data_IF_551635077517
#
_entry.id   IF_551635077517
#
_cell.length_a   1.000
_cell.length_b   1.000
_cell.length_c   1.000
_cell.angle_alpha   90.00
_cell.angle_beta   90.00
_cell.angle_gamma   90.00
#
_symmetry.space_group_name_H-M   'P 1'
#
loop_
_entity.id
_entity.type
_entity.pdbx_description
1 polymer ?
#
# COMPACT_ATOMS: atom_id res chain seq x y z
N UNK A 1 60.46 24.64 7.65
CA UNK A 1 59.37 24.84 8.88
C UNK A 1 57.71 25.01 8.01
N UNK A 2 57.08 24.24 7.75
CA UNK A 2 55.98 24.12 7.27
C UNK A 2 54.54 24.27 8.32
N UNK A 3 54.15 25.21 7.99
CA UNK A 3 52.74 25.41 9.35
C UNK A 3 51.94 24.80 8.85
N UNK A 4 51.08 23.98 9.22
CA UNK A 4 50.28 23.04 8.85
C UNK A 4 48.83 24.14 9.59
N UNK A 5 48.32 24.87 8.73
CA UNK A 5 46.91 25.47 8.70
C UNK A 5 45.83 24.78 9.09
N UNK A 6 45.30 24.30 10.30
CA UNK A 6 44.19 24.04 10.65
C UNK A 6 42.77 24.68 10.02
N UNK A 7 42.53 24.00 8.35
CA UNK A 7 41.41 24.39 8.09
C UNK A 7 40.22 24.07 9.34
N UNK A 8 39.82 25.45 10.02
CA UNK A 8 38.11 25.88 10.36
C UNK A 8 37.60 25.10 9.87
N UNK A 9 36.57 23.94 9.92
CA UNK A 9 35.36 23.71 9.08
C UNK A 9 34.25 24.36 9.84
N UNK A 10 33.38 25.13 8.76
CA UNK A 10 32.70 25.86 8.90
C UNK A 10 31.22 25.33 9.79
N UNK A 11 31.34 26.42 10.84
CA UNK A 11 30.37 26.01 12.15
C UNK A 11 28.95 25.79 11.11
N UNK A 12 28.58 25.99 9.67
CA UNK A 12 27.26 25.40 9.30
C UNK A 12 27.38 23.90 8.56
N UNK A 13 28.41 23.95 8.28
CA UNK A 13 28.66 21.85 8.08
C UNK A 13 29.20 21.09 9.34
N UNK A 14 29.11 21.24 10.41
CA UNK A 14 29.13 20.80 11.71
C UNK A 14 27.76 19.95 11.22
N UNK A 15 27.54 18.67 11.37
CA UNK A 15 26.46 17.69 11.29
C UNK A 15 25.93 17.86 12.95
N UNK A 16 25.77 18.80 13.42
CA UNK A 16 24.71 19.18 15.43
C UNK A 16 23.74 18.40 15.20
N UNK A 17 23.51 17.10 14.73
CA UNK A 17 22.34 16.36 14.90
C UNK A 17 22.37 15.30 16.46
N UNK A 18 22.97 15.61 17.43
CA UNK A 18 22.67 15.29 18.26
C UNK A 18 20.93 13.92 18.69
N UNK A 19 21.02 12.45 18.59
CA UNK A 19 20.18 11.94 18.46
C UNK A 19 19.10 12.47 19.32
N UNK A 20 19.17 13.21 20.39
CA UNK A 20 18.60 13.61 21.52
C UNK A 20 18.16 15.35 21.28
N UNK A 21 17.89 15.63 19.99
CA UNK A 21 17.09 16.90 19.65
C UNK A 21 16.32 16.51 18.67
N UNK A 22 16.96 15.29 17.61
CA UNK A 22 15.47 15.04 17.07
C UNK A 22 14.73 14.66 17.75
N UNK A 23 14.51 13.97 18.93
CA UNK A 23 13.15 13.30 19.46
C UNK A 23 12.37 14.36 19.69
N UNK A 24 12.91 15.66 20.30
CA UNK A 24 12.12 16.60 20.61
C UNK A 24 11.66 17.49 19.57
N UNK A 25 12.42 17.31 18.26
CA UNK A 25 11.64 18.59 17.21
C UNK A 25 10.52 18.38 16.46
N UNK A 26 10.11 19.93 17.20
CA UNK A 26 8.51 20.17 16.50
C UNK A 26 8.35 18.90 15.06
N UNK A 27 7.43 18.45 15.24
CA UNK A 27 6.86 17.84 14.30
C UNK A 27 6.73 18.82 12.90
N UNK A 28 7.61 18.42 11.56
CA UNK A 28 7.17 19.55 10.65
C UNK A 28 5.82 19.14 9.55
N UNK A 29 4.70 19.60 10.05
CA UNK A 29 3.52 19.43 9.78
C UNK A 29 3.80 19.27 8.43
N UNK A 30 3.43 18.43 7.77
CA UNK A 30 3.54 17.83 6.29
C UNK A 30 2.15 17.74 6.01
N UNK A 31 1.62 18.95 5.05
CA UNK A 31 0.15 18.85 4.69
C UNK A 31 0.12 17.35 3.79
N UNK A 32 -0.76 16.52 4.14
CA UNK A 32 -0.86 15.40 3.32
C UNK A 32 -1.76 15.70 2.29
N UNK A 33 -1.59 15.75 0.82
CA UNK A 33 -1.76 15.45 -0.11
C UNK A 33 -2.81 14.42 -0.11
N UNK A 34 -3.79 14.26 -0.19
CA UNK A 34 -4.75 12.64 -1.00
C UNK A 34 -5.32 12.77 -2.68
N UNK A 35 -4.38 12.38 -3.18
CA UNK A 35 -4.69 12.60 -4.70
C UNK A 35 -5.17 11.26 -5.43
N UNK A 36 -5.10 9.93 -4.70
CA UNK A 36 -6.04 9.10 -4.77
C UNK A 36 -6.54 8.30 -3.68
N UNK A 37 -7.77 7.36 -4.34
CA UNK A 37 -8.48 7.18 -3.13
C UNK A 37 -7.70 5.56 -2.29
N UNK A 38 -6.91 5.62 -3.08
CA UNK A 38 -5.87 3.93 -2.79
C UNK A 38 -4.69 4.69 -2.28
N UNK A 39 -4.34 4.38 -0.99
CA UNK A 39 -3.04 4.39 -0.39
C UNK A 39 -2.34 3.51 0.41
N UNK A 40 -0.98 3.44 0.31
CA UNK A 40 -0.05 2.28 0.94
C UNK A 40 -0.09 2.35 2.49
N UNK A 41 -0.36 4.06 2.56
CA UNK A 41 -0.05 3.92 4.70
C UNK A 41 1.28 4.16 5.02
N UNK A 42 2.42 4.95 4.05
CA UNK A 42 3.36 4.92 4.78
C UNK A 42 3.35 6.09 5.38
N UNK A 43 3.08 6.82 5.13
CA UNK A 43 3.70 8.39 6.09
C UNK A 43 2.39 8.25 7.36
N UNK A 44 3.05 8.89 8.76
CA UNK A 44 1.69 8.79 9.43
C UNK A 44 1.18 10.16 9.38
N UNK A 45 -0.12 10.38 9.81
CA UNK A 45 -0.96 11.36 9.71
C UNK A 45 0.07 12.78 10.82
N UNK A 46 0.29 13.85 10.40
CA UNK A 46 0.41 14.96 11.84
C UNK A 46 -0.27 15.94 11.84
N UNK A 47 -1.68 15.75 11.41
CA UNK A 47 -2.67 17.05 11.90
C UNK A 47 -3.54 16.35 13.09
N UNK A 48 -3.65 17.28 13.65
CA UNK A 48 -4.79 16.98 14.98
C UNK A 48 -5.80 16.53 14.82
N UNK A 49 -6.73 16.19 15.76
CA UNK A 49 -8.08 15.68 15.44
C UNK A 49 -8.63 15.59 16.58
N UNK A 50 -9.90 15.75 16.57
CA UNK A 50 -10.98 15.78 17.79
C UNK A 50 -10.63 14.06 18.99
N UNK A 51 -10.69 13.94 20.04
CA UNK A 51 -10.97 12.63 20.49
C UNK A 51 -12.04 11.88 20.11
N UNK A 52 -13.38 12.99 20.19
CA UNK A 52 -14.45 11.56 19.34
C UNK A 52 -14.19 11.66 17.75
N UNK A 53 -13.60 12.57 17.01
CA UNK A 53 -12.88 11.54 15.72
C UNK A 53 -12.21 10.75 15.84
N UNK A 54 -11.11 10.40 16.64
CA UNK A 54 -10.21 9.33 16.82
C UNK A 54 -11.10 8.08 16.91
N UNK A 55 -12.31 8.97 18.61
CA UNK A 55 -12.81 7.06 18.86
C UNK A 55 -13.73 6.74 17.37
N UNK A 56 -14.71 7.49 16.99
CA UNK A 56 -15.54 7.19 16.05
C UNK A 56 -14.76 6.58 14.36
N UNK A 57 -13.40 6.85 14.13
CA UNK A 57 -13.32 6.67 12.88
C UNK A 57 -12.20 5.19 13.39
N UNK A 58 -11.82 5.15 14.69
CA UNK A 58 -11.53 3.51 14.75
C UNK A 58 -12.55 2.74 14.41
N UNK A 59 -13.81 3.08 15.78
CA UNK A 59 -15.08 2.08 15.77
C UNK A 59 -15.24 1.66 14.04
N UNK A 60 -15.16 2.40 13.05
CA UNK A 60 -16.33 2.81 12.42
C UNK A 60 -14.98 1.75 10.69
N UNK A 61 -13.80 1.63 11.20
CA UNK A 61 -12.94 0.92 10.43
C UNK A 61 -12.97 -0.73 11.01
N UNK A 62 -12.95 -0.81 12.79
CA UNK A 62 -13.30 -1.50 13.05
C UNK A 62 -14.06 -2.81 12.45
N UNK A 63 -15.25 -2.20 12.58
CA UNK A 63 -16.34 -2.31 12.22
C UNK A 63 -16.38 -3.09 10.87
N UNK A 64 -16.02 -2.80 9.97
CA UNK A 64 -15.26 -3.17 8.47
C UNK A 64 -14.46 -4.34 8.51
N UNK A 65 -13.54 -4.02 9.46
CA UNK A 65 -12.50 -5.12 9.51
C UNK A 65 -12.98 -6.57 10.29
N UNK A 66 -13.46 -6.32 11.19
CA UNK A 66 -14.53 -7.59 11.97
C UNK A 66 -15.41 -8.28 10.83
N UNK A 67 -16.48 -7.59 9.96
CA UNK A 67 -16.86 -7.81 9.37
C UNK A 67 -16.48 -8.44 7.96
N UNK A 68 -15.23 -8.15 7.79
CA UNK A 68 -14.48 -9.02 6.76
C UNK A 68 -14.08 -10.29 6.98
N UNK A 69 -13.53 -10.42 8.23
CA UNK A 69 -13.11 -11.27 9.06
C UNK A 69 -13.86 -12.52 9.05
N UNK A 70 -15.35 -11.86 9.57
CA UNK A 70 -16.59 -12.91 9.93
C UNK A 70 -17.20 -13.49 8.02
N UNK A 71 -16.95 -12.31 7.54
CA UNK A 71 -17.27 -13.40 5.87
C UNK A 71 -16.46 -14.33 5.33
N UNK A 72 -15.01 -13.81 6.11
CA UNK A 72 -13.74 -15.16 5.34
C UNK A 72 -14.16 -16.55 6.56
N UNK A 73 -14.41 -16.38 7.89
CA UNK A 73 -15.03 -17.87 8.69
C UNK A 73 -15.86 -18.63 8.01
N UNK A 74 -16.80 -17.81 7.42
CA UNK A 74 -18.68 -18.11 6.75
C UNK A 74 -17.98 -18.86 5.45
N UNK A 75 -16.67 -18.83 4.79
CA UNK A 75 -16.71 -19.20 3.44
C UNK A 75 -17.47 -19.06 2.79
N UNK A 76 -17.86 -17.69 2.72
CA UNK A 76 -18.19 -16.58 1.61
C UNK A 76 -17.63 -16.69 0.23
N UNK A 77 -17.76 -16.89 -0.76
CA UNK A 77 -17.16 -16.47 -2.10
C UNK A 77 -16.91 -14.85 -1.77
N UNK A 78 -16.20 -14.51 -2.92
CA UNK A 78 -15.11 -13.39 -2.83
C UNK A 78 -16.57 -12.29 -3.45
N UNK A 79 -17.55 -12.75 -4.13
CA UNK A 79 -18.86 -11.97 -5.31
C UNK A 79 -19.59 -11.69 -3.45
N UNK A 80 -19.51 -12.54 -3.03
CA UNK A 80 -20.82 -11.95 -1.77
C UNK A 80 -20.11 -11.60 -1.22
N UNK A 81 -19.03 -11.83 -0.81
CA UNK A 81 -18.45 -10.54 0.56
C UNK A 81 -18.05 -9.02 0.17
N UNK A 82 -17.90 -9.08 -1.46
CA UNK A 82 -18.21 -7.74 -2.01
C UNK A 82 -19.21 -7.15 -1.87
N UNK A 83 -20.28 -8.02 -2.08
CA UNK A 83 -21.77 -7.29 -1.94
C UNK A 83 -22.32 -7.60 -0.66
N UNK A 84 -21.82 -7.94 0.39
CA UNK A 84 -22.31 -7.78 1.75
C UNK A 84 -21.36 -6.51 2.22
N UNK A 85 -20.33 -6.36 1.99
CA UNK A 85 -18.96 -5.11 2.45
C UNK A 85 -19.52 -3.60 1.89
N UNK A 86 -19.64 -3.74 0.46
CA UNK A 86 -19.91 -2.80 -0.47
C UNK A 86 -21.17 -1.44 0.58
N UNK A 87 -22.25 -1.74 1.22
CA UNK A 87 -23.33 -0.61 2.00
C UNK A 87 -22.64 -0.52 2.99
N UNK A 88 -22.00 -1.53 3.98
CA UNK A 88 -21.19 -1.12 5.06
C UNK A 88 -19.86 -0.13 4.61
N UNK A 89 -18.99 -0.12 3.80
CA UNK A 89 -18.04 0.80 3.30
C UNK A 89 -18.94 1.90 2.73
N UNK A 90 -19.58 2.05 2.23
CA UNK A 90 -20.60 3.42 2.07
C UNK A 90 -21.25 3.92 2.99
N UNK A 91 -21.36 3.05 4.15
CA UNK A 91 -21.71 3.80 5.74
C UNK A 91 -20.71 4.62 6.31
N UNK A 92 -19.90 3.56 6.93
CA UNK A 92 -18.74 3.83 7.68
C UNK A 92 -17.85 4.24 6.78
N UNK A 93 -17.14 4.20 5.82
CA UNK A 93 -15.70 4.37 5.39
C UNK A 93 -16.24 4.85 3.75
N UNK A 94 -16.79 5.52 3.13
CA UNK A 94 -17.13 6.25 1.90
C UNK A 94 -15.96 6.67 1.50
N UNK A 95 -15.40 6.32 0.07
CA UNK A 95 -14.42 6.80 -0.57
C UNK A 95 -14.87 6.71 -2.27
N UNK A 96 -15.63 7.97 -2.33
CA UNK A 96 -15.97 8.65 -3.90
C UNK A 96 -14.78 8.80 -4.62
N UNK A 97 -14.89 8.19 -5.81
CA UNK A 97 -13.67 8.76 -6.95
C UNK A 97 -14.08 10.31 -7.30
N UNK A 98 -12.46 10.19 -7.75
CA UNK A 98 -12.29 12.01 -8.28
C UNK A 98 -13.07 12.51 -8.83
N UNK A 99 -13.56 11.68 -10.14
CA UNK A 99 -15.08 11.80 -10.92
C UNK A 99 -15.88 12.33 -10.36
N UNK A 100 -16.30 11.79 -9.17
CA UNK A 100 -17.91 12.30 -8.39
C UNK A 100 -18.14 13.67 -7.93
N UNK A 101 -17.05 14.76 -8.39
CA UNK A 101 -16.85 15.68 -8.14
C UNK A 101 -16.12 17.16 -9.32
N UNK A 102 -16.62 17.96 -9.44
CA UNK A 102 -16.37 19.07 -10.66
C UNK A 102 -14.52 19.43 -10.14
N UNK A 103 -14.32 19.79 -8.98
CA UNK A 103 -13.13 20.01 -8.33
C UNK A 103 -11.75 18.74 -8.04
N UNK A 104 -12.41 17.57 -8.29
CA UNK A 104 -11.86 16.31 -8.50
C UNK A 104 -11.54 16.17 -7.09
N UNK A 105 -9.93 15.59 -7.06
CA UNK A 105 -9.45 15.59 -5.77
C UNK A 105 -9.54 16.86 -4.70
N UNK A 106 -9.76 17.79 -5.43
CA UNK A 106 -9.40 19.21 -4.19
C UNK A 106 -10.88 19.68 -3.74
N UNK A 107 -11.74 18.55 -4.00
CA UNK A 107 -13.07 18.90 -3.23
C UNK A 107 -12.88 18.75 -1.95
N UNK A 108 -13.56 19.19 -1.06
CA UNK A 108 -13.21 19.07 1.03
C UNK A 108 -13.86 17.67 1.07
N UNK A 109 -15.04 17.27 0.41
CA UNK A 109 -15.45 16.05 0.88
C UNK A 109 -14.58 15.03 0.39
N UNK A 110 -14.12 14.60 -0.11
CA UNK A 110 -13.25 13.63 -1.01
C UNK A 110 -11.58 13.75 0.02
N UNK A 111 -11.35 14.52 0.50
CA UNK A 111 -10.50 15.24 1.34
C UNK A 111 -10.95 14.46 2.30
N UNK A 112 -11.73 14.76 3.18
CA UNK A 112 -12.16 14.40 4.40
C UNK A 112 -12.48 12.56 4.71
N UNK A 113 -12.98 12.18 3.52
CA UNK A 113 -13.22 10.64 3.77
C UNK A 113 -11.68 10.12 3.34
N UNK A 114 -10.26 10.54 2.89
CA UNK A 114 -9.53 9.88 2.63
C UNK A 114 -8.57 10.39 3.83
N UNK A 115 -8.73 11.42 4.49
CA UNK A 115 -8.61 11.67 5.76
C UNK A 115 -8.93 10.81 6.76
N UNK A 116 -10.18 10.67 6.65
CA UNK A 116 -10.73 9.39 7.58
C UNK A 116 -9.92 8.07 7.05
N UNK A 117 -10.32 7.62 6.27
CA UNK A 117 -9.53 6.10 5.65
C UNK A 117 -8.03 6.43 6.48
N UNK A 118 -6.92 7.26 6.07
CA UNK A 118 -5.52 7.40 6.44
C UNK A 118 -5.71 7.13 7.98
N UNK A 119 -6.58 7.98 8.69
CA UNK A 119 -6.24 7.95 10.32
C UNK A 119 -7.04 6.93 10.65
N UNK A 120 -8.12 6.44 10.40
CA UNK A 120 -8.60 5.27 11.22
C UNK A 120 -7.30 4.09 11.05
N UNK A 121 -6.76 4.15 9.68
CA UNK A 121 -6.11 2.53 9.49
C UNK A 121 -4.70 2.87 10.82
N UNK A 122 -4.03 3.98 10.81
CA UNK A 122 -3.07 4.48 11.92
C UNK A 122 -3.69 4.08 13.38
N UNK A 123 -4.86 4.42 13.56
CA UNK A 123 -5.13 4.61 15.03
C UNK A 123 -5.42 2.75 14.86
N UNK A 124 -5.94 2.19 14.26
CA UNK A 124 -5.50 0.88 14.71
C UNK A 124 -4.40 -0.15 14.34
N UNK A 125 -3.45 0.56 13.80
CA UNK A 125 -2.11 0.11 14.30
C UNK A 125 -1.71 0.29 15.35
N UNK A 126 -2.09 1.30 16.15
CA UNK A 126 -1.64 1.45 17.41
C UNK A 126 -2.46 0.40 18.41
N UNK A 127 -3.55 0.23 18.53
CA UNK A 127 -4.03 -0.94 19.09
C UNK A 127 -4.00 -1.90 18.70
N UNK A 128 -3.45 -2.99 17.79
CA UNK A 128 -3.09 -4.15 17.14
C UNK A 128 -1.68 -4.64 16.77
N UNK A 129 -0.90 -3.49 16.88
CA UNK A 129 0.80 -3.72 16.98
C UNK A 129 1.34 -4.72 17.98
N UNK A 130 0.37 -4.51 19.17
CA UNK A 130 0.99 -5.14 20.54
C UNK A 130 1.40 -6.69 20.47
N UNK A 131 0.50 -7.74 20.10
CA UNK A 131 0.66 -9.26 19.98
C UNK A 131 1.25 -9.50 18.23
N UNK A 132 2.02 -10.39 18.08
CA UNK A 132 2.11 -11.28 17.04
C UNK A 132 0.19 -11.50 16.39
N UNK A 133 -0.40 -12.39 17.27
CA UNK A 133 -1.45 -12.87 16.78
C UNK A 133 -1.89 -11.86 16.18
N UNK A 134 -2.06 -10.48 16.60
CA UNK A 134 -3.51 -9.59 16.25
C UNK A 134 -3.04 -8.81 14.88
N UNK A 135 -1.55 -8.56 15.03
CA UNK A 135 -0.97 -8.14 14.12
C UNK A 135 -1.29 -8.50 12.72
N UNK A 136 -0.60 -9.86 13.00
CA UNK A 136 -1.30 -10.72 11.89
C UNK A 136 -2.73 -10.96 11.17
N UNK A 137 -3.67 -11.01 12.21
CA UNK A 137 -4.75 -10.90 12.08
C UNK A 137 -5.64 -9.54 11.44
N UNK A 138 -5.01 -8.21 11.74
CA UNK A 138 -4.90 -7.47 11.34
C UNK A 138 -4.26 -6.97 9.87
N UNK A 139 -3.29 -7.53 9.38
CA UNK A 139 -2.52 -7.24 8.36
C UNK A 139 -3.43 -8.07 7.28
N UNK A 140 -3.70 -9.39 7.47
CA UNK A 140 -4.87 -10.12 6.81
C UNK A 140 -6.38 -9.42 6.04
N UNK A 141 -6.97 -8.75 7.26
CA UNK A 141 -8.37 -8.06 7.04
C UNK A 141 -8.33 -6.98 6.11
N UNK A 142 -6.57 -5.76 6.81
CA UNK A 142 -6.37 -4.76 5.85
C UNK A 142 -6.33 -4.79 4.78
N UNK A 143 -5.96 -6.58 4.14
CA UNK A 143 -5.08 -6.46 3.41
C UNK A 143 -6.26 -6.85 2.12
N UNK A 144 -7.09 -7.63 2.61
CA UNK A 144 -8.19 -8.21 2.65
C UNK A 144 -9.40 -6.83 1.69
N UNK A 145 -9.37 -5.84 2.71
CA UNK A 145 -9.84 -4.50 2.73
C UNK A 145 -9.28 -3.84 1.39
N UNK A 146 -8.03 -3.49 1.08
CA UNK A 146 -7.13 -3.01 0.33
C UNK A 146 -7.61 -3.85 -1.02
N UNK A 147 -7.49 -5.11 -1.53
CA UNK A 147 -7.88 -6.09 -2.35
C UNK A 147 -9.08 -5.43 -2.86
N UNK A 148 -10.41 -5.16 -2.22
CA UNK A 148 -11.92 -5.04 -2.45
C UNK A 148 -11.72 -3.31 -2.87
N UNK A 149 -10.88 -2.27 -2.62
CA UNK A 149 -10.94 -1.41 -2.53
C UNK A 149 -10.32 -1.38 -4.16
N UNK A 150 -9.35 -2.09 -4.64
CA UNK A 150 -8.64 -1.64 -5.55
C UNK A 150 -9.33 -2.52 -6.79
N UNK A 151 -10.32 -3.49 -6.70
CA UNK A 151 -10.99 -4.10 -7.27
C UNK A 151 -12.17 -3.57 -7.94
N UNK A 152 -12.73 -2.46 -6.82
CA UNK A 152 -13.80 -1.58 -7.02
C UNK A 152 -13.14 0.11 -7.68
N UNK A 153 -12.19 -0.04 -7.98
CA UNK A 153 -11.47 1.04 -8.59
C UNK A 153 -11.45 1.01 -10.00
N UNK A 154 -11.58 2.61 -10.52
CA UNK A 154 -11.51 2.75 -11.94
C UNK A 154 -10.17 2.48 -12.52
N UNK A 155 -10.11 2.03 -13.99
CA UNK A 155 -9.00 1.31 -14.40
C UNK A 155 -8.39 2.65 -14.66
N UNK A 156 -8.84 3.75 -14.69
CA UNK A 156 -7.79 5.03 -14.92
C UNK A 156 -7.07 5.76 -13.53
N UNK A 157 -7.87 5.97 -12.39
CA UNK A 157 -7.57 5.93 -11.06
C UNK A 157 -6.35 5.10 -10.61
N UNK A 158 -6.41 3.30 -11.07
CA UNK A 158 -6.01 2.90 -10.81
C UNK A 158 -4.23 2.51 -11.41
N UNK A 159 -4.10 3.25 -12.54
CA UNK A 159 -3.20 3.63 -13.59
C UNK A 159 -2.49 4.20 -12.82
N UNK A 160 -3.27 5.70 -12.39
CA UNK A 160 -1.95 6.96 -11.86
C UNK A 160 -1.96 6.75 -10.38
N UNK A 161 -2.41 5.39 -9.53
CA UNK A 161 -2.14 5.00 -8.41
C UNK A 161 -0.78 4.58 -8.96
N UNK A 162 -1.15 3.82 -9.53
CA UNK A 162 0.51 2.57 -10.41
C UNK A 162 1.47 3.80 -10.18
N UNK A 163 0.99 4.37 -11.15
CA UNK A 163 2.33 5.24 -11.67
C UNK A 163 3.17 6.11 -10.49
N UNK A 164 1.93 6.38 -9.48
CA UNK A 164 2.41 7.20 -8.44
C UNK A 164 3.73 6.31 -7.33
N UNK A 165 3.09 4.67 -7.38
CA UNK A 165 3.76 4.06 -6.90
C UNK A 165 5.23 3.91 -7.37
N UNK A 166 6.34 4.43 -6.91
CA UNK A 166 7.70 4.16 -7.62
C UNK A 166 8.59 2.66 -7.91
N UNK A 167 7.15 1.32 -7.76
CA UNK A 167 7.53 -0.06 -8.03
C UNK A 167 8.18 0.21 -9.22
N UNK A 168 9.75 -0.95 -8.73
CA UNK A 168 10.64 -0.98 -9.73
C UNK A 168 9.89 -2.18 -10.90
N UNK A 169 8.85 -1.83 -11.29
CA UNK A 169 9.14 -2.71 -12.59
C UNK A 169 8.54 -1.95 -13.42
N UNK A 170 8.91 -2.77 -14.50
CA UNK A 170 9.51 -2.08 -16.63
C UNK A 170 8.66 -2.92 -17.17
N UNK A 171 8.01 -2.34 -17.93
CA UNK A 171 7.22 -2.55 -19.13
C UNK A 171 8.29 -3.20 -20.18
N UNK A 172 7.78 -4.99 -20.38
CA UNK A 172 8.60 -5.53 -21.25
C UNK A 172 8.07 -4.80 -22.56
N UNK A 173 9.62 -4.93 -23.24
CA UNK A 173 9.35 -4.33 -24.90
C UNK A 173 8.85 -5.33 -26.28
N UNK A 174 8.00 -5.38 -26.98
CA UNK A 174 7.79 -5.98 -27.91
C UNK A 174 8.61 -6.82 -28.43
N UNK A 175 10.32 -6.38 -28.53
CA UNK A 175 11.24 -7.14 -29.03
C UNK A 175 11.32 -8.05 -27.90
N UNK A 176 11.85 -7.92 -26.79
CA UNK A 176 11.81 -8.78 -26.03
C UNK A 176 10.77 -9.46 -25.43
N UNK A 177 9.39 -9.04 -25.77
CA UNK A 177 8.45 -10.26 -25.34
C UNK A 177 8.63 -11.20 -26.24
N UNK A 178 9.09 -11.13 -27.76
CA UNK A 178 9.17 -11.98 -28.54
C UNK A 178 10.51 -12.69 -28.69
N UNK A 179 11.27 -12.32 -27.97
CA UNK A 179 12.44 -13.32 -27.41
C UNK A 179 12.06 -14.52 -26.65
N UNK A 180 11.16 -13.88 -25.89
CA UNK A 180 10.76 -14.88 -24.63
C UNK A 180 9.57 -15.66 -25.03
N UNK A 181 8.91 -15.44 -25.65
CA UNK A 181 6.97 -15.84 -26.11
C UNK A 181 6.89 -17.02 -25.87
N UNK A 182 7.77 -18.03 -26.07
CA UNK A 182 7.57 -19.43 -26.04
C UNK A 182 7.69 -20.37 -24.88
N UNK A 183 8.68 -19.12 -23.75
CA UNK A 183 8.60 -19.28 -22.36
C UNK A 183 7.51 -19.10 -21.30
N UNK A 184 6.74 -17.96 -21.78
CA UNK A 184 6.14 -16.82 -21.58
C UNK A 184 4.86 -17.86 -21.47
N UNK A 185 4.17 -18.58 -23.21
CA UNK A 185 3.03 -19.13 -22.81
C UNK A 185 3.31 -21.20 -22.55
N UNK A 186 4.19 -21.62 -22.08
CA UNK A 186 4.77 -22.96 -21.52
C UNK A 186 4.37 -22.30 -19.92
N UNK A 187 4.84 -20.90 -19.36
CA UNK A 187 5.10 -21.08 -17.91
C UNK A 187 3.67 -20.36 -17.74
N UNK A 188 2.79 -19.54 -18.48
CA UNK A 188 1.49 -19.48 -18.00
C UNK A 188 0.05 -20.49 -18.27
N UNK A 189 -0.43 -20.94 -17.40
CA UNK A 189 -1.74 -21.88 -17.72
C UNK A 189 -2.93 -21.22 -18.43
N UNK A 190 -3.03 -21.79 -19.66
CA UNK A 190 -4.23 -21.42 -19.87
C UNK A 190 -4.11 -20.15 -21.05
N UNK A 191 -2.73 -19.57 -21.69
CA UNK A 191 -2.48 -18.54 -22.56
C UNK A 191 -2.00 -19.13 -23.50
N UNK A 192 -2.98 -19.08 -25.01
CA UNK A 192 -2.57 -19.55 -25.89
C UNK A 192 -1.54 -18.12 -26.84
N UNK A 193 -1.38 -16.95 -26.86
CA UNK A 193 -0.40 -16.29 -27.37
C UNK A 193 0.07 -15.32 -26.53
N UNK A 194 1.62 -15.04 -26.68
CA UNK A 194 2.02 -14.10 -25.34
C UNK A 194 1.61 -12.75 -25.74
N UNK A 195 0.58 -12.03 -27.21
CA UNK A 195 0.60 -10.83 -27.60
C UNK A 195 -0.68 -10.48 -26.93
N UNK A 196 -1.76 -11.72 -26.69
CA UNK A 196 -3.03 -11.33 -26.15
C UNK A 196 -2.90 -10.30 -24.87
N UNK A 197 -1.34 -10.04 -24.17
CA UNK A 197 -1.62 -9.45 -22.55
C UNK A 197 0.19 -8.55 -22.62
N UNK A 198 -0.46 -7.33 -21.68
CA UNK A 198 0.91 -6.73 -21.33
C UNK A 198 1.63 -7.09 -20.26
N UNK A 199 3.17 -6.99 -20.30
CA UNK A 199 3.63 -7.62 -19.46
C UNK A 199 4.74 -6.93 -18.54
N UNK A 200 4.74 -7.19 -17.30
CA UNK A 200 6.20 -6.68 -16.61
C UNK A 200 6.90 -7.56 -16.21
N UNK A 201 8.17 -6.78 -16.40
CA UNK A 201 9.55 -7.06 -15.64
C UNK A 201 9.51 -6.89 -14.35
N UNK A 202 9.79 -8.03 -13.27
CA UNK A 202 10.25 -7.34 -11.78
C UNK A 202 11.10 -7.93 -11.06
N UNK A 203 11.71 -7.86 -10.15
CA UNK A 203 12.95 -8.78 -9.46
C UNK A 203 12.25 -9.79 -9.16
N UNK A 204 12.72 -11.02 -8.86
CA UNK A 204 11.76 -12.37 -8.28
C UNK A 204 11.48 -12.50 -6.91
N UNK A 205 12.46 -12.01 -6.19
CA UNK A 205 12.18 -11.63 -4.54
C UNK A 205 10.82 -11.27 -4.34
N UNK A 206 10.42 -10.18 -5.18
CA UNK A 206 8.75 -9.30 -4.77
C UNK A 206 7.73 -10.19 -5.13
N UNK A 207 7.74 -10.91 -6.04
CA UNK A 207 6.85 -11.75 -6.49
C UNK A 207 6.92 -13.44 -5.92
N UNK A 208 6.89 -14.06 -4.76
CA UNK A 208 7.28 -15.38 -4.52
C UNK A 208 5.80 -16.22 -4.40
N UNK A 209 4.61 -15.29 -4.48
CA UNK A 209 3.43 -16.59 -4.48
C UNK A 209 3.53 -16.58 -6.00
N UNK A 210 3.55 -16.10 -6.98
CA UNK A 210 3.57 -15.96 -8.22
C UNK A 210 4.40 -17.46 -8.98
N UNK A 211 5.71 -17.11 -8.26
CA UNK A 211 6.30 -18.14 -8.54
C UNK A 211 6.72 -19.95 -7.96
N UNK A 212 5.82 -19.94 -6.88
CA UNK A 212 5.12 -20.71 -6.61
C UNK A 212 4.23 -21.71 -6.96
N UNK A 213 3.37 -20.56 -7.14
CA UNK A 213 2.27 -21.61 -8.17
C UNK A 213 2.89 -21.88 -9.55
N UNK A 214 3.82 -21.36 -10.44
CA UNK A 214 4.27 -21.63 -11.39
C UNK A 214 3.72 -20.95 -12.28
N UNK A 215 3.12 -19.45 -12.32
CA UNK A 215 2.44 -19.08 -13.29
C UNK A 215 2.91 -17.93 -14.07
N UNK A 216 4.45 -17.70 -13.42
CA UNK A 216 5.44 -16.69 -14.24
C UNK A 216 6.45 -17.19 -14.73
N UNK A 217 6.74 -16.62 -15.84
CA UNK A 217 8.24 -17.15 -16.24
C UNK A 217 9.80 -16.33 -15.61
N UNK A 218 10.78 -16.85 -15.20
CA UNK A 218 12.12 -16.46 -14.34
C UNK A 218 13.02 -16.47 -15.50
N UNK A 219 13.83 -15.31 -15.78
CA UNK A 219 14.94 -15.45 -16.54
C UNK A 219 16.11 -14.48 -15.75
N UNK A 220 17.25 -14.78 -15.62
CA UNK A 220 18.35 -14.33 -15.09
C UNK A 220 17.80 -13.33 -14.21
N UNK A 221 17.05 -13.50 -13.19
CA UNK A 221 16.79 -12.94 -11.81
C UNK A 221 15.58 -12.28 -12.23
N UNK A 222 14.37 -12.34 -13.15
CA UNK A 222 13.56 -11.49 -12.99
C UNK A 222 12.61 -12.16 -13.60
N UNK A 223 11.36 -12.11 -13.20
CA UNK A 223 10.44 -12.35 -13.04
C UNK A 223 8.99 -11.71 -13.86
N UNK A 224 8.56 -12.59 -15.20
CA UNK A 224 7.53 -11.84 -16.36
C UNK A 224 6.51 -12.21 -15.78
N UNK A 225 5.58 -11.23 -15.57
CA UNK A 225 4.32 -10.90 -15.03
C UNK A 225 3.33 -10.18 -15.95
N UNK A 226 2.37 -11.11 -15.87
CA UNK A 226 0.97 -10.57 -17.31
C UNK A 226 -0.12 -9.26 -15.86
N UNK A 227 -0.24 -9.02 -17.33
CA UNK A 227 -1.31 -8.14 -16.88
C UNK A 227 -2.39 -7.68 -15.57
N UNK A 228 -3.02 -9.23 -15.42
CA UNK A 228 -4.02 -9.71 -15.28
C UNK A 228 -3.43 -10.37 -13.65
N UNK A 229 -1.96 -10.52 -13.43
CA UNK A 229 -1.28 -10.42 -11.96
C UNK A 229 -0.90 -9.64 -11.05
N UNK A 230 -0.80 -8.39 -12.17
CA UNK A 230 -0.41 -7.18 -11.38
C UNK A 230 -1.49 -7.14 -9.95
N UNK A 231 -2.74 -7.28 -9.84
CA UNK A 231 -3.54 -7.21 -8.35
C UNK A 231 -2.50 -7.77 -7.27
N UNK A 232 -2.31 -8.97 -7.82
CA UNK A 232 -1.31 -9.85 -6.54
C UNK A 232 -0.20 -9.36 -6.48
N UNK A 233 0.58 -8.82 -7.66
CA UNK A 233 2.09 -7.96 -6.68
C UNK A 233 1.92 -6.93 -6.17
N UNK A 234 0.49 -6.01 -6.43
CA UNK A 234 0.28 -4.74 -5.34
C UNK A 234 0.11 -5.06 -4.10
N UNK A 235 -0.51 -6.18 -4.00
CA UNK A 235 -1.40 -6.80 -2.75
C UNK A 235 0.15 -7.20 -2.17
N UNK A 236 0.68 -8.17 -2.58
CA UNK A 236 1.65 -8.61 -1.54
C UNK A 236 2.90 -7.51 -0.83
N UNK A 237 2.95 -6.52 -2.10
CA UNK A 237 3.76 -5.14 -1.53
C UNK A 237 3.25 -4.24 -0.45
N UNK A 238 1.96 -4.47 -0.78
CA UNK A 238 1.29 -3.47 0.71
C UNK A 238 1.29 -4.33 1.94
N UNK A 239 1.20 -5.58 1.81
CA UNK A 239 0.78 -6.46 2.41
C UNK A 239 2.57 -6.61 3.37
N UNK A 240 3.27 -6.47 2.48
CA UNK A 240 5.42 -6.30 3.19
C UNK A 240 4.97 -5.43 3.71
N UNK A 241 4.70 -3.80 3.40
CA UNK A 241 5.23 -2.88 3.94
C UNK A 241 4.27 -2.93 5.10
N UNK A 242 2.99 -2.91 5.12
CA UNK A 242 2.16 -3.20 6.34
C UNK A 242 2.67 -4.03 7.39
N UNK A 243 3.30 -5.36 7.47
CA UNK A 243 3.76 -6.00 8.70
C UNK A 243 4.83 -5.70 9.35
N UNK A 244 5.95 -4.95 8.05
CA UNK A 244 6.96 -4.18 8.24
C UNK A 244 6.63 -2.66 9.20
N UNK A 245 5.23 -2.11 8.75
CA UNK A 245 5.27 -0.74 9.77
C UNK A 245 4.84 -1.17 10.71
N UNK A 246 3.68 -2.77 11.13
CA UNK A 246 3.25 -2.97 12.23
C UNK A 246 4.27 -3.95 13.38
N UNK A 247 5.35 -4.08 12.86
CA UNK A 247 6.64 -4.43 13.47
C UNK A 247 7.19 -3.04 14.31
N UNK A 248 7.70 -2.19 13.19
CA UNK A 248 8.41 -0.82 13.76
C UNK A 248 7.19 -0.11 14.69
N UNK A 249 5.91 0.12 14.56
CA UNK A 249 5.31 0.38 15.57
C UNK A 249 5.31 0.19 17.11
N UNK A 250 5.54 -1.23 17.38
CA UNK A 250 5.73 -2.10 18.59
C UNK A 250 6.86 -2.08 19.39
N UNK A 251 8.06 -1.60 18.75
CA UNK A 251 9.04 -1.35 19.12
C UNK A 251 9.41 0.12 19.50
N UNK A 252 8.79 1.07 18.87
CA UNK A 252 8.62 2.59 19.67
C UNK A 252 7.60 2.34 20.74
N UNK A 253 7.10 1.54 21.45
CA UNK A 253 6.03 1.61 22.79
C UNK A 253 7.45 0.79 24.21
N UNK A 254 8.08 0.40 23.40
CA UNK A 254 8.84 -0.08 24.40
C UNK A 254 9.74 0.53 25.01
N UNK A 255 10.01 1.74 24.28
CA UNK A 255 11.00 2.91 24.88
C UNK A 255 10.52 4.42 25.31
#
# INVERSE_FOLDING_TARGET
MIRQEFQRIDPKRRAILSHKKKQFATPAFKQQDYPHRLNFYETPPTAEITLEQFEQWAIDRLKILAEIEACSYRNKTPAETTAHITPLLQKFLPLSSNTSSRDGAEDPRLKNERQKDHYSHFILRLAFSATEDLRRRFARAETMLFRFRFQADDSRERRAFIDSLSLDWESVSDEERREVAEHLVAATPGLRRSDEEVWYKVDWEKVPELIERRTVFLSRGKAYVPEREQLSMIIAEFTTRLERALEVCEVKFED
#
